data_IF_520963601713
#
_entry.id   IF_520963601713
#
_cell.length_a   1.000
_cell.length_b   1.000
_cell.length_c   1.000
_cell.angle_alpha   90.00
_cell.angle_beta   90.00
_cell.angle_gamma   90.00
#
_symmetry.space_group_name_H-M   'P 1'
#
loop_
_entity.id
_entity.type
_entity.pdbx_description
1 polymer ?
#
# COMPACT_ATOMS: atom_id res chain seq x y z
N UNK A 1 -3.09 -8.75 -11.73
CA UNK A 1 -3.68 -7.84 -12.47
C UNK A 1 -5.07 -8.16 -13.70
N UNK A 2 -4.43 -9.41 -14.30
CA UNK A 2 -5.94 -9.74 -15.09
C UNK A 2 -7.12 -10.27 -14.36
N UNK A 3 -6.16 -10.67 -13.04
CA UNK A 3 -7.68 -11.23 -11.77
C UNK A 3 -8.35 -10.18 -11.50
N UNK A 4 -7.77 -8.84 -11.45
CA UNK A 4 -8.11 -7.87 -10.57
C UNK A 4 -8.03 -7.85 -9.25
N UNK A 5 -6.85 -8.54 -8.68
CA UNK A 5 -6.23 -8.79 -7.56
C UNK A 5 -5.71 -7.85 -6.61
N UNK A 6 -5.42 -7.19 -5.89
CA UNK A 6 -4.23 -6.49 -5.10
C UNK A 6 -3.01 -7.09 -4.74
N UNK A 7 -1.88 -6.94 -4.71
CA UNK A 7 -0.86 -7.77 -4.57
C UNK A 7 -0.46 -6.89 -3.18
N UNK A 8 -0.09 -7.17 -2.04
CA UNK A 8 0.94 -6.99 -1.34
C UNK A 8 2.19 -7.19 -1.57
N UNK A 9 3.41 -6.28 -2.21
CA UNK A 9 4.52 -6.75 -1.68
C UNK A 9 5.25 -6.43 -0.06
N UNK A 10 5.60 -7.26 0.51
CA UNK A 10 6.20 -7.08 1.62
C UNK A 10 6.87 -6.42 1.95
N UNK A 11 8.10 -6.97 1.54
CA UNK A 11 9.76 -5.88 1.83
C UNK A 11 10.50 -5.67 0.95
N UNK A 12 11.52 -5.75 1.09
CA UNK A 12 12.83 -5.40 -0.27
C UNK A 12 13.06 -6.60 -1.77
N UNK A 13 12.99 -7.92 -0.62
CA UNK A 13 13.22 -8.83 -2.04
C UNK A 13 11.75 -9.06 -2.86
N UNK A 14 10.80 -8.90 -1.53
CA UNK A 14 9.57 -8.46 -3.21
C UNK A 14 9.23 -7.37 -3.93
N UNK A 15 9.82 -6.62 -3.52
CA UNK A 15 10.08 -5.23 -4.14
C UNK A 15 10.92 -5.32 -5.60
N UNK A 16 12.17 -5.94 -5.19
CA UNK A 16 13.29 -6.67 -6.28
C UNK A 16 12.50 -7.38 -7.28
N UNK A 17 11.78 -8.33 -7.17
CA UNK A 17 11.37 -9.27 -7.73
C UNK A 17 10.04 -8.49 -8.82
N UNK A 18 9.28 -7.47 -7.82
CA UNK A 18 8.66 -7.13 -8.56
C UNK A 18 8.64 -6.00 -9.81
N UNK A 19 10.30 -5.14 -9.45
CA UNK A 19 10.98 -4.16 -10.33
C UNK A 19 11.36 -4.85 -11.41
N UNK A 20 11.60 -6.27 -11.53
CA UNK A 20 11.95 -6.87 -13.37
C UNK A 20 11.00 -6.44 -14.20
N UNK A 21 9.48 -7.10 -13.86
CA UNK A 21 8.06 -6.64 -14.09
C UNK A 21 7.94 -5.09 -14.89
N UNK A 22 8.55 -4.08 -13.57
CA UNK A 22 8.10 -3.01 -13.72
C UNK A 22 9.31 -1.80 -14.79
N UNK A 23 10.49 -3.11 -14.94
CA UNK A 23 11.25 -2.43 -15.56
C UNK A 23 11.15 -2.85 -17.57
N UNK A 24 10.37 -3.64 -17.77
CA UNK A 24 9.78 -3.95 -18.97
C UNK A 24 8.23 -3.24 -19.34
N UNK A 25 7.74 -3.03 -18.23
CA UNK A 25 6.15 -2.06 -18.74
C UNK A 25 6.04 -1.79 -16.94
N UNK A 26 5.94 -0.54 -16.60
CA UNK A 26 5.65 -0.07 -15.20
C UNK A 26 4.78 -0.31 -14.67
N UNK A 27 3.47 -0.34 -15.92
CA UNK A 27 2.03 -0.26 -15.51
C UNK A 27 1.63 -1.97 -15.31
N UNK A 28 2.87 -2.78 -15.36
CA UNK A 28 2.58 -4.66 -14.81
C UNK A 28 2.30 -4.46 -13.28
N UNK A 29 2.94 -3.34 -12.36
CA UNK A 29 2.92 -3.13 -10.86
C UNK A 29 2.13 -2.45 -10.52
N UNK A 30 0.63 -1.98 -11.21
CA UNK A 30 0.30 -0.56 -10.90
C UNK A 30 -1.21 -1.21 -9.59
N UNK A 31 -1.46 -2.14 -9.79
CA UNK A 31 -2.35 -3.33 -8.78
C UNK A 31 -1.02 -3.74 -7.24
N UNK A 32 -0.07 -3.30 -7.12
CA UNK A 32 0.97 -3.52 -6.09
C UNK A 32 1.22 -2.85 -5.42
N UNK A 33 0.67 -3.46 -4.24
CA UNK A 33 0.79 -1.80 -3.21
C UNK A 33 2.35 -2.62 -2.17
N UNK A 34 3.28 -1.70 -1.39
CA UNK A 34 4.12 -2.06 -0.60
C UNK A 34 4.34 -2.24 0.72
N UNK A 35 4.27 -3.06 1.45
CA UNK A 35 3.78 -3.39 2.42
C UNK A 35 4.32 -2.39 3.63
N UNK A 36 5.46 -2.41 3.74
CA UNK A 36 6.12 -1.64 4.63
C UNK A 36 7.81 -1.22 4.20
N UNK A 37 8.20 -0.26 4.57
CA UNK A 37 9.84 0.13 3.99
C UNK A 37 10.44 -0.42 4.88
N UNK A 38 11.51 -1.28 4.49
CA UNK A 38 12.49 -1.92 5.17
C UNK A 38 13.70 -1.17 5.13
N UNK A 39 14.28 -1.58 6.73
CA UNK A 39 15.56 -0.95 7.26
C UNK A 39 16.82 -1.33 6.29
N UNK A 40 16.44 -1.87 5.24
CA UNK A 40 17.57 -2.21 3.90
C UNK A 40 17.43 -1.07 2.67
N UNK A 41 18.84 -0.57 2.72
CA UNK A 41 19.37 0.74 1.98
C UNK A 41 18.74 0.95 0.70
N UNK A 42 18.99 -0.45 0.27
CA UNK A 42 18.76 -0.34 -1.17
C UNK A 42 16.84 -0.17 -1.49
N UNK A 43 16.08 -0.87 -0.46
CA UNK A 43 14.88 -0.83 -0.22
C UNK A 43 14.32 0.57 -0.98
N UNK A 44 14.43 1.70 -0.10
CA UNK A 44 13.98 3.08 -0.14
C UNK A 44 14.77 3.57 -1.37
N UNK A 45 15.85 3.14 -2.05
CA UNK A 45 16.32 3.85 -3.74
C UNK A 45 15.35 2.95 -4.49
N UNK A 46 15.22 1.45 -4.11
CA UNK A 46 13.98 1.35 -5.41
C UNK A 46 12.61 1.55 -5.58
N UNK A 47 12.27 2.14 -4.47
CA UNK A 47 11.14 2.78 -3.82
C UNK A 47 10.49 3.97 -4.89
N UNK A 48 11.91 4.79 -4.67
CA UNK A 48 12.01 5.76 -5.32
C UNK A 48 11.95 5.89 -6.82
N UNK A 49 12.60 5.16 -7.32
CA UNK A 49 12.69 4.56 -8.62
C UNK A 49 11.20 3.92 -8.93
N UNK A 50 10.41 3.21 -8.48
CA UNK A 50 9.05 2.59 -9.01
C UNK A 50 8.12 3.37 -8.43
N UNK A 51 8.50 4.74 -8.23
CA UNK A 51 7.35 5.47 -7.76
C UNK A 51 6.32 5.09 -6.55
N UNK A 52 6.51 4.55 -5.67
CA UNK A 52 5.94 3.45 -4.94
C UNK A 52 6.03 3.94 -3.08
N UNK A 53 4.86 4.34 -3.06
CA UNK A 53 5.05 4.45 -1.54
C UNK A 53 4.87 3.72 -0.37
N UNK A 54 5.29 3.08 0.35
CA UNK A 54 5.38 1.83 1.40
C UNK A 54 4.01 2.49 2.62
N UNK A 55 2.85 1.27 2.98
CA UNK A 55 2.21 1.41 3.52
C UNK A 55 2.70 1.90 5.04
N UNK A 56 3.21 1.38 5.58
CA UNK A 56 4.27 1.40 6.96
C UNK A 56 5.78 1.64 6.99
N UNK A 57 5.72 2.30 7.90
CA UNK A 57 7.43 2.45 8.12
C UNK A 57 7.68 2.35 9.86
N UNK A 58 7.93 1.01 10.17
CA UNK A 58 8.16 0.75 11.18
C UNK A 58 10.16 0.03 12.17
N UNK A 59 10.75 -0.05 11.09
CA UNK A 59 11.94 -0.27 11.04
C UNK A 59 12.03 -2.13 11.00
N UNK A 60 11.23 -2.34 10.18
CA UNK A 60 10.81 -3.99 10.07
C UNK A 60 12.10 -4.43 9.10
N UNK A 61 12.73 -5.53 9.20
CA UNK A 61 13.55 -6.14 8.73
C UNK A 61 13.53 -7.52 8.61
N UNK A 62 12.06 -8.74 9.52
CA UNK A 62 12.41 -9.32 9.51
C UNK A 62 11.90 -10.66 8.45
N UNK A 63 11.28 -9.94 7.60
CA UNK A 63 11.04 -10.56 6.26
C UNK A 63 9.46 -11.79 6.77
N UNK A 64 9.75 -12.58 5.85
CA UNK A 64 8.44 -13.67 6.30
C UNK A 64 6.92 -13.18 5.95
N UNK A 65 6.60 -12.14 5.40
CA UNK A 65 5.31 -11.68 4.79
C UNK A 65 5.47 -10.57 6.19
N UNK A 66 5.96 -10.64 7.29
CA UNK A 66 5.77 -9.81 8.50
C UNK A 66 5.00 -8.67 8.64
N UNK A 67 5.32 -7.70 7.73
CA UNK A 67 5.34 -6.92 7.10
C UNK A 67 4.25 -6.10 6.50
N UNK A 68 3.78 -7.32 5.07
CA UNK A 68 2.30 -7.95 4.71
C UNK A 68 1.11 -8.06 5.82
N UNK A 69 1.89 -8.73 6.22
CA UNK A 69 0.91 -9.47 7.61
C UNK A 69 -0.20 -8.19 7.78
N UNK A 70 0.56 -7.48 8.90
CA UNK A 70 0.20 -5.86 9.79
C UNK A 70 -0.18 -5.22 8.21
N UNK A 71 0.29 -4.73 7.47
CA UNK A 71 -0.27 -4.20 5.89
C UNK A 71 -1.99 -4.33 5.53
N UNK A 72 -2.09 -5.85 5.65
CA UNK A 72 -3.60 -6.44 5.40
C UNK A 72 -4.52 -6.10 6.38
N UNK A 73 -3.98 -5.82 7.63
CA UNK A 73 -5.08 -5.18 8.56
C UNK A 73 -5.43 -3.83 8.74
N UNK A 74 -4.37 -2.89 8.12
CA UNK A 74 -4.64 -1.51 7.67
C UNK A 74 -5.35 -1.30 6.28
N UNK A 75 -5.45 -2.32 5.58
CA UNK A 75 -6.12 -2.47 4.05
C UNK A 75 -7.58 -2.75 4.71
N UNK A 76 -7.68 -4.04 5.39
CA UNK A 76 -9.29 -4.06 6.46
C UNK A 76 -9.61 -2.98 6.85
N UNK A 77 -8.98 -2.22 7.71
CA UNK A 77 -9.20 -1.01 8.60
C UNK A 77 -10.18 -0.02 7.23
N UNK A 78 -9.25 0.47 6.79
CA UNK A 78 -9.76 1.19 5.41
C UNK A 78 -10.66 0.87 4.66
N UNK A 79 -10.94 -0.45 4.13
CA UNK A 79 -12.06 -0.81 3.96
C UNK A 79 -13.44 -0.41 4.52
N UNK A 80 -13.34 -0.85 5.59
CA UNK A 80 -14.21 -0.92 6.74
C UNK A 80 -14.38 0.66 6.75
N UNK A 81 -14.06 1.49 6.65
CA UNK A 81 -14.04 3.07 7.09
C UNK A 81 -14.76 3.25 5.55
N UNK A 82 -14.23 3.25 4.53
CA UNK A 82 -15.27 3.57 2.98
C UNK A 82 -16.59 3.03 2.96
N UNK A 83 -16.90 1.45 4.00
CA UNK A 83 -18.13 0.85 3.34
C UNK A 83 -18.74 1.05 4.74
N UNK A 84 -18.26 1.74 5.90
CA UNK A 84 -19.25 2.03 6.84
C UNK A 84 -19.47 3.18 7.31
N UNK A 85 -18.18 4.28 6.48
CA UNK A 85 -18.54 5.78 7.52
C UNK A 85 -19.87 6.02 6.85
N UNK A 86 -20.57 7.11 7.23
CA UNK A 86 -22.03 8.08 6.84
C UNK A 86 -21.26 9.09 6.78
N UNK A 87 -22.27 9.72 5.14
CA UNK A 87 -21.80 11.03 4.87
C UNK A 87 -22.34 12.30 5.47
N UNK A 88 -21.95 13.35 5.36
CA UNK A 88 -22.56 14.56 6.41
C UNK A 88 -24.57 14.50 6.02
N UNK A 89 -24.69 14.15 5.10
CA UNK A 89 -26.26 14.50 5.05
C UNK A 89 -27.07 12.82 4.99
N UNK A 90 -26.01 12.05 5.36
CA UNK A 90 -26.75 10.59 5.83
C UNK A 90 -26.68 10.29 7.27
N UNK A 91 -25.81 10.94 7.68
CA UNK A 91 -25.84 11.43 9.41
C UNK A 91 -26.55 12.44 10.18
N UNK A 92 -27.16 13.12 9.19
CA UNK A 92 -28.13 14.44 9.72
C UNK A 92 -27.14 15.90 10.22
N UNK A 93 -26.15 15.80 10.32
CA UNK A 93 -24.38 16.75 9.90
C UNK A 93 -25.00 17.79 9.38
N UNK A 94 -25.16 19.14 9.55
CA UNK A 94 -25.56 20.28 8.74
C UNK A 94 -24.06 20.84 8.13
N UNK A 95 -23.94 21.09 7.16
CA UNK A 95 -22.42 21.47 6.58
C UNK A 95 -22.17 22.90 7.08
N UNK A 96 -21.28 23.21 7.02
CA UNK A 96 -21.01 24.78 7.83
C UNK A 96 -21.31 25.38 6.52
N UNK A 97 -21.69 27.08 6.88
CA UNK A 97 -22.34 27.81 5.46
C UNK A 97 -21.53 28.64 5.77
N UNK A 98 -20.37 28.97 4.42
CA UNK A 98 -19.62 29.71 4.52
C UNK A 98 -20.28 31.11 4.50
N UNK A 99 -19.73 31.76 5.67
CA UNK A 99 -19.87 33.17 5.47
C UNK A 99 -19.46 34.07 5.03
#
# INVERSE_FOLDING_TARGET
RLARVPVILDGFACTVSASVLFAIDPTTVDHCLVAHRSVEPGHSRLLELMRKEPILDLGLRLGEASGATLAIGILKAAVSCHTGMATFASAGISKSVDL
#
